data_IF_875282988124
#
_entry.id   IF_875282988124
#
_cell.length_a   1.000
_cell.length_b   1.000
_cell.length_c   1.000
_cell.angle_alpha   90.00
_cell.angle_beta   90.00
_cell.angle_gamma   90.00
#
_symmetry.space_group_name_H-M   'P 1'
#
loop_
_entity.id
_entity.type
_entity.pdbx_description
1 polymer ?
#
# COMPACT_ATOMS: atom_id res chain seq x y z
N UNK A 1 14.09 -6.38 -9.22
CA UNK A 1 14.72 -6.65 -10.66
C UNK A 1 15.03 -5.59 -11.00
N UNK A 2 16.78 -5.50 -11.39
CA UNK A 2 16.94 -4.39 -12.03
C UNK A 2 16.69 -4.29 -13.45
N UNK A 3 16.54 -3.17 -14.16
CA UNK A 3 16.23 -2.67 -15.53
C UNK A 3 16.87 -3.38 -16.67
N UNK A 4 16.78 -3.43 -17.72
CA UNK A 4 17.84 -4.06 -18.87
C UNK A 4 19.36 -2.35 -19.06
N UNK A 5 20.16 -3.61 -19.26
CA UNK A 5 21.35 -2.62 -19.13
C UNK A 5 21.37 -2.07 -20.35
N UNK A 6 22.16 -0.88 -20.75
CA UNK A 6 22.36 0.05 -22.27
C UNK A 6 23.13 -0.71 -22.97
N UNK A 7 23.20 -1.25 -24.11
CA UNK A 7 24.15 -1.60 -25.52
C UNK A 7 25.25 -1.11 -25.56
N UNK A 8 25.78 0.45 -25.28
CA UNK A 8 26.86 0.64 -24.80
C UNK A 8 27.44 0.62 -23.65
N UNK A 9 28.80 0.13 -23.50
CA UNK A 9 29.27 0.16 -22.08
C UNK A 9 29.40 1.83 -21.66
N UNK A 10 30.22 2.89 -22.47
CA UNK A 10 30.11 3.96 -21.95
C UNK A 10 29.10 5.31 -23.22
N UNK A 11 28.90 6.28 -23.18
CA UNK A 11 29.23 7.20 -23.39
C UNK A 11 30.38 7.66 -24.51
N UNK A 12 31.54 7.68 -24.08
CA UNK A 12 32.67 7.81 -24.85
C UNK A 12 33.03 6.74 -25.49
N UNK A 13 32.46 5.79 -25.51
CA UNK A 13 32.35 4.90 -26.57
C UNK A 13 31.97 5.05 -27.93
N UNK A 14 30.54 5.40 -27.74
CA UNK A 14 29.69 5.79 -28.65
C UNK A 14 30.19 7.17 -28.99
N UNK A 15 30.92 8.09 -28.89
CA UNK A 15 31.28 9.31 -29.41
C UNK A 15 32.57 8.96 -30.18
N UNK A 16 33.64 7.84 -30.02
CA UNK A 16 34.43 7.68 -30.29
C UNK A 16 34.11 6.85 -31.65
N UNK A 17 33.39 6.30 -31.45
CA UNK A 17 32.53 5.88 -32.88
C UNK A 17 32.04 6.83 -33.75
N UNK A 18 31.45 7.76 -33.61
CA UNK A 18 31.01 8.98 -34.86
C UNK A 18 31.71 9.62 -35.05
N UNK A 19 33.03 9.86 -34.07
CA UNK A 19 34.38 10.69 -34.91
C UNK A 19 34.76 9.80 -35.90
N UNK A 20 35.49 8.34 -35.06
CA UNK A 20 36.00 7.67 -36.27
C UNK A 20 35.04 7.76 -38.24
N UNK A 21 33.65 7.47 -38.07
CA UNK A 21 33.26 7.52 -38.74
C UNK A 21 33.19 8.69 -39.70
N UNK A 22 33.29 9.68 -38.96
CA UNK A 22 33.05 11.40 -39.28
C UNK A 22 34.68 11.46 -39.98
N UNK A 23 35.82 10.79 -40.10
CA UNK A 23 36.90 11.58 -40.17
C UNK A 23 37.21 10.16 -41.42
N UNK A 24 36.93 9.12 -42.09
CA UNK A 24 36.50 8.44 -43.26
C UNK A 24 36.63 9.29 -44.62
N UNK A 25 37.90 9.76 -45.27
CA UNK A 25 37.73 10.50 -46.44
C UNK A 25 38.15 9.35 -47.27
N UNK A 26 38.22 8.07 -47.25
CA UNK A 26 38.76 7.11 -48.30
C UNK A 26 37.67 5.88 -48.40
N UNK A 27 37.33 4.93 -49.38
CA UNK A 27 36.83 4.12 -49.31
C UNK A 27 36.83 2.60 -48.19
N UNK A 28 39.13 2.81 -48.41
CA UNK A 28 40.05 1.69 -47.47
C UNK A 28 39.32 2.04 -45.59
N UNK A 29 39.22 3.52 -45.90
CA UNK A 29 39.35 4.07 -44.51
C UNK A 29 37.93 3.68 -43.70
N UNK A 30 36.84 3.38 -44.76
CA UNK A 30 35.62 3.48 -44.23
C UNK A 30 35.46 2.04 -44.13
N UNK A 31 35.96 0.76 -44.78
CA UNK A 31 36.36 -0.46 -45.03
C UNK A 31 37.01 -0.83 -43.92
N UNK A 32 38.15 -0.47 -43.30
CA UNK A 32 38.64 -0.73 -42.18
C UNK A 32 37.95 -0.42 -41.18
N UNK A 33 37.42 0.52 -40.60
CA UNK A 33 36.64 1.23 -39.41
C UNK A 33 35.02 -0.05 -39.72
N UNK A 34 34.57 -0.33 -41.05
CA UNK A 34 33.61 -1.38 -41.07
C UNK A 34 33.93 -2.48 -40.74
N UNK A 35 35.27 -3.05 -40.56
CA UNK A 35 35.99 -4.11 -40.53
C UNK A 35 36.62 -4.57 -39.36
N UNK A 36 36.78 -3.67 -38.01
CA UNK A 36 37.16 -3.07 -37.07
C UNK A 36 35.65 -3.43 -36.36
N UNK A 37 34.67 -2.44 -37.04
CA UNK A 37 33.26 -2.57 -36.10
C UNK A 37 32.84 -4.29 -36.21
N UNK A 38 32.83 -5.13 -37.69
CA UNK A 38 32.36 -6.61 -37.21
C UNK A 38 32.82 -7.05 -36.47
N UNK A 39 34.31 -6.93 -36.28
CA UNK A 39 35.54 -7.42 -35.25
C UNK A 39 35.17 -7.48 -33.64
N UNK A 40 34.38 -5.54 -33.64
CA UNK A 40 34.51 -5.36 -32.43
C UNK A 40 32.48 -5.65 -31.88
N UNK A 41 31.43 -5.78 -33.13
CA UNK A 41 30.31 -5.62 -33.25
C UNK A 41 29.62 -7.07 -32.28
N UNK A 42 30.73 -8.45 -32.38
CA UNK A 42 30.49 -9.45 -32.19
C UNK A 42 29.88 -9.60 -30.83
N UNK A 43 30.24 -9.49 -29.81
CA UNK A 43 30.19 -9.05 -28.55
C UNK A 43 29.11 -8.09 -27.89
N UNK A 44 28.94 -7.22 -29.10
CA UNK A 44 27.50 -5.97 -28.94
C UNK A 44 26.62 -6.85 -29.12
N UNK A 45 26.61 -7.80 -30.71
CA UNK A 45 25.26 -8.51 -31.39
C UNK A 45 24.97 -9.47 -29.98
N UNK A 46 26.04 -10.10 -29.55
CA UNK A 46 26.13 -11.22 -28.41
C UNK A 46 24.89 -10.53 -27.16
N UNK A 47 25.49 -9.30 -26.66
CA UNK A 47 25.25 -8.57 -25.88
C UNK A 47 23.29 -8.01 -26.18
N UNK A 48 23.40 -7.79 -27.30
CA UNK A 48 21.92 -7.28 -28.04
C UNK A 48 20.93 -8.36 -27.67
N UNK A 49 21.27 -9.73 -28.47
CA UNK A 49 20.55 -11.05 -28.26
C UNK A 49 19.93 -11.12 -26.90
N UNK A 50 21.37 -11.38 -26.11
CA UNK A 50 21.34 -11.37 -24.56
C UNK A 50 20.21 -10.68 -23.64
N UNK A 51 19.75 -9.14 -24.12
CA UNK A 51 19.27 -8.33 -23.57
C UNK A 51 17.85 -8.62 -24.40
N UNK A 52 17.74 -8.78 -25.30
CA UNK A 52 15.99 -9.08 -26.74
C UNK A 52 15.51 -10.26 -25.54
N UNK A 53 16.57 -11.38 -24.94
CA UNK A 53 16.11 -12.51 -24.43
C UNK A 53 15.79 -11.91 -22.82
N UNK A 54 16.20 -11.70 -21.93
CA UNK A 54 15.95 -10.61 -20.80
C UNK A 54 14.45 -9.53 -20.95
N UNK A 55 14.54 -9.04 -21.98
CA UNK A 55 13.34 -8.36 -22.59
C UNK A 55 11.81 -9.21 -22.52
N UNK A 56 12.14 -10.56 -23.55
CA UNK A 56 11.31 -10.95 -23.73
C UNK A 56 10.88 -12.01 -22.43
N UNK A 57 11.61 -12.48 -21.42
CA UNK A 57 11.47 -13.29 -20.33
C UNK A 57 10.45 -12.30 -18.88
N UNK A 58 11.21 -11.07 -18.87
CA UNK A 58 10.84 -9.48 -18.53
C UNK A 58 8.83 -9.55 -18.73
N UNK A 59 8.74 -9.37 -20.23
CA UNK A 59 7.23 -9.42 -20.92
C UNK A 59 6.77 -10.48 -20.14
N UNK A 60 6.97 -11.38 -20.48
CA UNK A 60 6.24 -12.62 -20.32
C UNK A 60 5.81 -12.98 -18.67
N UNK A 61 6.86 -12.11 -17.89
CA UNK A 61 6.59 -12.64 -16.07
C UNK A 61 5.61 -11.11 -15.55
N UNK A 62 5.92 -10.10 -16.71
CA UNK A 62 4.13 -8.82 -16.28
C UNK A 62 3.00 -9.65 -16.79
N UNK A 63 3.03 -10.14 -18.08
CA UNK A 63 1.71 -10.60 -18.47
C UNK A 63 1.23 -11.92 -17.20
N UNK A 64 2.23 -12.45 -16.82
CA UNK A 64 1.67 -14.03 -15.93
C UNK A 64 1.03 -12.70 -14.69
N UNK A 65 1.82 -11.66 -14.60
CA UNK A 65 1.23 -11.10 -12.87
C UNK A 65 -0.06 -10.44 -13.52
N UNK A 66 -0.18 -9.78 -14.87
CA UNK A 66 -0.93 -9.36 -14.94
C UNK A 66 -2.35 -9.48 -14.83
N UNK A 67 -2.49 -11.07 -15.60
CA UNK A 67 -3.39 -12.25 -15.62
C UNK A 67 -3.73 -13.08 -13.82
N UNK A 68 -2.65 -12.81 -12.77
CA UNK A 68 -2.85 -13.13 -11.48
C UNK A 68 -3.91 -11.90 -10.90
N UNK A 69 -3.47 -11.10 -11.30
CA UNK A 69 -3.73 -9.40 -10.77
C UNK A 69 -5.74 -9.91 -11.43
N UNK A 70 -5.65 -10.09 -12.38
CA UNK A 70 -6.89 -10.18 -13.15
C UNK A 70 -7.81 -11.32 -12.61
N UNK A 71 -7.49 -12.62 -12.64
CA UNK A 71 -7.85 -13.52 -11.56
C UNK A 71 -8.31 -13.16 -9.96
N UNK A 72 -7.17 -12.30 -9.96
CA UNK A 72 -7.71 -11.79 -8.26
C UNK A 72 -9.27 -10.89 -8.47
N UNK A 73 -9.11 -10.64 -9.51
CA UNK A 73 -10.30 -9.30 -9.58
C UNK A 73 -11.70 -9.96 -9.67
N UNK A 74 -11.22 -11.06 -10.58
CA UNK A 74 -12.29 -11.47 -11.22
C UNK A 74 -12.83 -12.57 -10.05
N UNK A 75 -12.15 -12.77 -8.99
CA UNK A 75 -12.73 -13.10 -8.16
C UNK A 75 -13.51 -12.49 -7.25
N UNK A 76 -12.42 -11.65 -6.60
CA UNK A 76 -13.17 -10.20 -6.01
C UNK A 76 -14.85 -9.54 -6.46
N UNK A 77 -15.23 -9.68 -7.84
CA UNK A 77 -16.58 -9.13 -8.34
C UNK A 77 -17.51 -10.01 -7.83
N UNK A 78 -17.64 -11.50 -7.68
CA UNK A 78 -19.00 -11.65 -7.56
C UNK A 78 -19.28 -11.48 -6.00
N UNK A 79 -18.71 -10.48 -5.11
CA UNK A 79 -18.61 -10.52 -3.91
C UNK A 79 -19.56 -8.69 -3.69
N UNK A 80 -19.47 -7.89 -5.31
CA UNK A 80 -20.20 -7.07 -4.89
C UNK A 80 -21.83 -6.81 -5.12
N UNK A 81 -22.30 -8.33 -5.36
CA UNK A 81 -24.18 -8.41 -5.13
C UNK A 81 -24.72 -7.58 -3.85
N UNK A 82 -24.84 -6.54 -3.66
CA UNK A 82 -25.27 -6.20 -2.44
C UNK A 82 -25.70 -6.98 -1.18
N UNK A 83 -24.34 -7.61 -0.81
CA UNK A 83 -23.86 -8.01 0.47
C UNK A 83 -24.25 -6.95 1.41
N UNK A 84 -25.20 -7.12 1.99
CA UNK A 84 -25.55 -6.51 3.58
C UNK A 84 -24.34 -6.38 4.31
N UNK A 85 -23.61 -5.79 5.15
CA UNK A 85 -22.84 -6.09 6.70
C UNK A 85 -23.23 -6.99 7.66
N UNK A 86 -21.95 -7.68 7.80
CA UNK A 86 -22.54 -9.05 8.68
C UNK A 86 -22.44 -8.14 9.91
N UNK A 87 -23.82 -8.86 10.82
CA UNK A 87 -23.94 -8.54 12.28
C UNK A 87 -24.11 -9.39 13.33
N UNK A 88 -23.35 -9.16 14.76
CA UNK A 88 -23.74 -10.30 15.83
C UNK A 88 -24.60 -9.68 16.82
N UNK A 89 -25.41 -10.59 17.06
CA UNK A 89 -26.34 -9.88 18.50
C UNK A 89 -25.76 -10.49 19.35
N UNK A 90 -25.52 -9.98 20.59
CA UNK A 90 -24.52 -10.48 21.63
C UNK A 90 -25.26 -10.04 22.89
N UNK A 91 -25.14 -10.60 24.30
CA UNK A 91 -25.88 -10.56 25.25
C UNK A 91 -25.84 -11.41 26.34
N UNK A 92 -26.02 -10.74 27.77
CA UNK A 92 -25.70 -11.46 28.62
C UNK A 92 -26.77 -12.36 29.22
N UNK A 93 -25.94 -13.43 29.47
CA UNK A 93 -26.53 -15.03 30.16
C UNK A 93 -26.27 -15.21 31.81
N UNK A 94 -26.86 -15.44 32.03
CA UNK A 94 -26.25 -16.45 33.84
C UNK A 94 -25.95 -17.32 33.80
N UNK A 95 -24.55 -17.44 34.08
CA UNK A 95 -24.28 -19.32 33.62
C UNK A 95 -23.86 -19.13 35.65
N UNK A 96 -23.40 -20.69 35.96
CA UNK A 96 -23.01 -20.81 36.98
C UNK A 96 -22.12 -20.34 37.71
N UNK A 97 -21.21 -19.09 37.15
CA UNK A 97 -20.04 -19.07 37.23
C UNK A 97 -20.28 -17.11 36.74
N UNK A 98 -21.67 -17.10 37.11
CA UNK A 98 -22.32 -15.59 37.02
C UNK A 98 -22.19 -15.34 35.62
N UNK A 99 -22.51 -13.76 35.15
CA UNK A 99 -22.87 -13.43 34.13
C UNK A 99 -21.46 -13.39 33.07
N UNK A 100 -22.24 -13.92 31.47
CA UNK A 100 -21.41 -14.10 30.83
C UNK A 100 -21.76 -13.51 29.65
N UNK A 101 -21.12 -12.94 28.69
CA UNK A 101 -21.64 -12.24 27.72
C UNK A 101 -21.77 -13.85 26.33
N UNK A 102 -22.64 -13.70 25.83
CA UNK A 102 -22.61 -14.94 24.64
C UNK A 102 -23.71 -14.62 23.68
N UNK A 103 -23.20 -14.99 22.50
CA UNK A 103 -23.86 -14.53 20.91
C UNK A 103 -24.67 -15.17 20.98
N UNK A 104 -25.98 -14.47 20.07
CA UNK A 104 -27.32 -14.76 20.34
C UNK A 104 -27.63 -15.21 19.35
N UNK A 105 -27.35 -14.37 18.11
CA UNK A 105 -27.47 -14.64 16.79
C UNK A 105 -26.61 -13.99 15.89
N UNK A 106 -25.96 -14.37 14.99
CA UNK A 106 -24.88 -14.01 13.56
C UNK A 106 -26.11 -13.76 12.04
N UNK A 107 -25.81 -12.69 11.51
CA UNK A 107 -26.77 -12.26 10.45
C UNK A 107 -26.42 -11.77 9.46
N UNK A 108 -27.24 -11.04 8.47
CA UNK A 108 -26.64 -9.60 7.34
C UNK A 108 -28.00 -8.57 7.45
N UNK A 109 -29.02 -9.47 8.44
CA UNK A 109 -30.02 -8.32 8.24
C UNK A 109 -30.12 -7.62 10.02
N UNK A 110 -30.37 -6.37 9.85
CA UNK A 110 -30.64 -5.70 11.11
C UNK A 110 -31.88 -6.85 11.67
N UNK A 111 -31.34 -6.87 13.05
CA UNK A 111 -31.92 -8.25 14.12
C UNK A 111 -33.16 -6.71 14.30
N UNK A 112 -34.21 -7.86 14.69
CA UNK A 112 -35.72 -6.87 14.87
C UNK A 112 -35.41 -6.41 16.14
N UNK A 113 -35.81 -5.10 17.03
CA UNK A 113 -35.67 -4.27 17.55
C UNK A 113 -37.02 -4.75 18.78
N UNK A 114 -37.32 -4.35 19.72
CA UNK A 114 -37.78 -4.30 21.13
C UNK A 114 -38.02 -6.26 21.71
N UNK A 115 -39.36 -6.17 22.10
CA UNK A 115 -39.90 -7.22 22.74
C UNK A 115 -38.89 -8.67 22.08
N UNK A 116 -39.13 -8.99 20.62
CA UNK A 116 -38.65 -9.82 20.21
C UNK A 116 -37.37 -10.31 19.95
N UNK A 117 -36.40 -9.19 19.93
CA UNK A 117 -34.63 -9.31 20.60
C UNK A 117 -34.23 -9.75 21.92
N UNK A 118 -35.24 -9.39 22.65
CA UNK A 118 -35.20 -10.05 23.91
C UNK A 118 -34.97 -11.96 24.17
N UNK A 119 -36.13 -12.57 23.57
CA UNK A 119 -36.70 -13.86 23.54
C UNK A 119 -35.81 -14.58 22.67
N UNK A 120 -34.34 -13.90 22.09
CA UNK A 120 -33.69 -14.46 21.39
C UNK A 120 -32.66 -15.27 22.48
N UNK A 121 -32.45 -17.04 21.87
CA UNK A 121 -32.04 -18.27 22.49
C UNK A 121 -30.27 -17.57 22.45
N UNK A 122 -29.15 -18.58 23.22
CA UNK A 122 -27.81 -18.21 22.60
C UNK A 122 -28.09 -19.58 21.55
N UNK A 123 -27.10 -18.37 20.88
CA UNK A 123 -26.45 -19.28 19.88
C UNK A 123 -25.93 -20.71 20.03
N UNK A 124 -25.79 -21.71 19.07
CA UNK A 124 -25.81 -22.67 18.85
C UNK A 124 -24.10 -22.61 19.55
N UNK A 125 -23.68 -23.99 19.72
CA UNK A 125 -21.70 -23.87 19.99
C UNK A 125 -21.44 -23.72 18.97
N UNK A 126 -21.69 -24.63 17.66
CA UNK A 126 -21.34 -24.99 16.92
C UNK A 126 -21.21 -22.95 15.55
N UNK A 127 -22.34 -22.59 15.79
CA UNK A 127 -22.22 -21.00 15.47
C UNK A 127 -21.19 -19.70 16.28
N UNK A 128 -21.44 -20.35 17.15
CA UNK A 128 -20.27 -19.19 18.34
C UNK A 128 -18.57 -19.73 17.63
N UNK A 129 -18.42 -21.06 17.82
CA UNK A 129 -16.89 -21.41 17.56
C UNK A 129 -16.84 -20.75 16.02
N UNK A 130 -17.99 -20.64 15.01
CA UNK A 130 -17.71 -19.80 13.88
C UNK A 130 -17.66 -18.34 13.58
N UNK A 131 -18.13 -18.04 14.93
CA UNK A 131 -17.70 -16.15 15.10
C UNK A 131 -16.25 -16.06 15.14
N UNK A 132 -15.83 -15.04 14.80
CA UNK A 132 -14.12 -14.55 14.98
C UNK A 132 -14.62 -13.31 15.31
N UNK A 133 -15.34 -12.61 15.62
CA UNK A 133 -15.56 -11.54 16.19
C UNK A 133 -15.52 -11.27 17.77
N UNK A 134 -14.97 -10.07 18.34
CA UNK A 134 -15.38 -10.06 19.25
C UNK A 134 -17.24 -9.67 20.32
N UNK A 135 -17.18 -10.53 21.55
CA UNK A 135 -18.67 -10.56 21.60
C UNK A 135 -19.12 -8.84 22.43
N UNK A 136 -18.29 -7.83 22.22
CA UNK A 136 -18.48 -6.74 22.64
C UNK A 136 -17.74 -5.82 22.11
N UNK A 137 -19.03 -4.29 21.82
CA UNK A 137 -18.43 -3.56 21.25
C UNK A 137 -16.70 -3.05 21.54
N UNK A 138 -16.07 -2.68 20.59
CA UNK A 138 -14.16 -2.63 20.65
C UNK A 138 -14.76 -1.12 20.84
N UNK A 139 -15.31 0.02 21.17
CA UNK A 139 -15.27 1.32 21.36
C UNK A 139 -15.78 1.29 22.60
N UNK A 140 -16.80 1.26 23.28
CA UNK A 140 -17.78 1.16 24.56
C UNK A 140 -17.57 0.13 25.51
N UNK A 141 -17.41 -1.63 25.10
CA UNK A 141 -17.09 -2.45 25.90
C UNK A 141 -18.48 -3.23 26.07
N UNK A 142 -19.76 -2.81 25.66
CA UNK A 142 -21.12 -3.00 25.87
C UNK A 142 -21.21 -4.39 24.69
N UNK A 143 -21.75 -5.25 25.34
CA UNK A 143 -23.40 -6.13 24.40
C UNK A 143 -24.12 -5.44 23.45
N UNK A 144 -24.73 -6.09 22.79
CA UNK A 144 -25.71 -5.88 21.97
C UNK A 144 -25.45 -6.23 21.01
N UNK A 145 -25.98 -5.57 19.33
CA UNK A 145 -26.14 -5.13 18.19
C UNK A 145 -24.97 -4.56 17.80
N UNK A 146 -24.10 -5.29 17.22
CA UNK A 146 -22.41 -4.87 16.60
C UNK A 146 -22.40 -5.59 15.10
N UNK A 147 -22.00 -4.43 14.00
CA UNK A 147 -21.58 -4.62 13.08
C UNK A 147 -19.94 -5.21 12.99
N UNK A 148 -19.77 -6.37 12.11
CA UNK A 148 -18.61 -7.06 11.78
C UNK A 148 -17.97 -6.28 11.05
N UNK A 149 -16.36 -6.29 11.41
CA UNK A 149 -15.49 -6.12 10.43
C UNK A 149 -15.27 -7.37 9.37
N UNK A 150 -15.45 -6.93 7.72
CA UNK A 150 -15.21 -7.83 6.73
C UNK A 150 -14.23 -7.66 6.30
N UNK A 151 -13.10 -7.19 6.10
CA UNK A 151 -11.85 -6.72 5.87
C UNK A 151 -11.25 -8.04 5.53
N UNK A 152 -10.86 -8.41 3.74
CA UNK A 152 -10.27 -9.28 3.25
C UNK A 152 -9.12 -10.37 3.98
N UNK A 153 -8.31 -9.15 4.83
CA UNK A 153 -7.29 -10.20 5.50
C UNK A 153 -7.70 -10.93 7.18
N UNK A 154 -9.04 -10.88 7.21
CA UNK A 154 -9.65 -10.47 8.74
C UNK A 154 -9.11 -9.95 9.45
N UNK A 155 -10.27 -9.62 10.24
CA UNK A 155 -10.72 -8.51 11.30
C UNK A 155 -11.73 -8.73 12.43
N UNK A 156 -11.23 -8.86 13.62
CA UNK A 156 -12.08 -9.35 14.82
C UNK A 156 -12.82 -8.26 15.84
N UNK A 157 -12.71 -7.02 14.64
CA UNK A 157 -13.51 -5.66 15.21
C UNK A 157 -14.82 -6.03 15.24
N UNK A 158 -15.56 -5.35 16.26
CA UNK A 158 -17.05 -5.44 16.25
C UNK A 158 -17.36 -4.14 17.01
N UNK A 159 -18.31 -3.24 16.45
CA UNK A 159 -18.67 -1.98 16.86
C UNK A 159 -20.34 -2.22 17.09
N UNK A 160 -20.91 -1.26 17.62
CA UNK A 160 -22.36 -0.89 17.37
C UNK A 160 -21.97 0.29 16.16
N UNK A 161 -23.18 0.33 15.75
CA UNK A 161 -23.81 0.99 14.33
C UNK A 161 -23.36 2.22 14.56
N UNK A 162 -24.07 2.43 15.98
CA UNK A 162 -23.71 4.18 16.75
C UNK A 162 -22.13 4.67 17.20
N UNK A 163 -21.59 3.32 17.33
CA UNK A 163 -20.16 3.65 17.62
C UNK A 163 -19.31 3.72 16.32
N UNK A 164 -19.73 3.02 15.43
CA UNK A 164 -18.97 3.56 14.04
C UNK A 164 -18.57 5.12 13.41
N UNK A 165 -20.05 5.63 13.97
CA UNK A 165 -19.99 6.88 13.22
C UNK A 165 -20.75 6.73 12.21
N UNK A 166 -21.33 5.40 11.62
CA UNK A 166 -22.39 5.39 10.45
C UNK A 166 -23.55 6.01 11.10
N UNK A 167 -23.86 7.31 9.55
CA UNK A 167 -25.63 7.65 10.27
C UNK A 167 -26.60 6.44 9.84
N UNK A 168 -26.30 5.24 9.19
CA UNK A 168 -27.49 4.06 8.62
C UNK A 168 -26.65 2.87 8.68
N UNK A 169 -27.33 1.88 8.42
CA UNK A 169 -27.15 0.19 7.99
C UNK A 169 -26.37 0.96 6.43
N UNK A 170 -24.89 0.48 6.28
CA UNK A 170 -24.45 0.40 5.23
C UNK A 170 -24.80 -0.34 4.11
N UNK A 171 -24.74 0.13 3.07
CA UNK A 171 -25.39 -0.93 1.43
C UNK A 171 -24.58 -1.98 1.04
N UNK A 172 -23.65 -2.00 2.05
CA UNK A 172 -22.45 -3.16 1.31
C UNK A 172 -21.20 -4.25 2.38
N UNK A 173 -20.83 -4.35 2.42
CA UNK A 173 -19.34 -5.12 3.82
C UNK A 173 -18.90 -4.16 4.57
N UNK A 174 -18.89 -3.81 5.46
CA UNK A 174 -18.78 -2.81 6.51
C UNK A 174 -17.24 -3.24 7.03
N UNK A 175 -15.67 -1.70 6.42
CA UNK A 175 -14.93 -2.18 7.33
C UNK A 175 -14.61 -1.11 7.84
N UNK A 176 -13.92 -1.55 9.30
CA UNK A 176 -13.64 -0.50 10.45
C UNK A 176 -12.51 -0.15 9.95
N UNK A 177 -12.63 1.12 10.46
CA UNK A 177 -11.52 2.69 10.37
C UNK A 177 -10.04 2.13 10.62
N UNK A 178 -9.87 1.20 11.32
CA UNK A 178 -8.46 0.06 11.17
C UNK A 178 -8.12 -0.27 10.02
N UNK A 179 -8.71 -0.12 8.90
CA UNK A 179 -8.76 -0.87 7.71
C UNK A 179 -9.24 -0.36 6.57
N UNK A 180 -10.23 0.90 6.89
CA UNK A 180 -10.55 1.88 5.69
C UNK A 180 -9.73 2.50 5.56
N UNK A 181 -8.74 2.62 4.14
CA UNK A 181 -8.11 3.46 3.36
C UNK A 181 -8.10 4.72 3.01
N UNK A 182 -9.64 4.82 3.04
CA UNK A 182 -9.96 6.77 3.08
C UNK A 182 -9.87 6.99 4.09
N UNK A 183 -10.24 6.60 5.20
CA UNK A 183 -10.06 7.24 6.65
C UNK A 183 -8.51 7.95 7.14
N UNK A 184 -7.72 6.09 6.98
CA UNK A 184 -5.94 5.88 7.55
C UNK A 184 -5.68 7.55 6.34
N UNK A 185 -5.99 7.73 5.22
CA UNK A 185 -5.44 8.90 5.09
C UNK A 185 -5.76 10.40 4.97
N UNK A 186 -6.79 10.66 5.35
CA UNK A 186 -7.34 11.69 6.57
C UNK A 186 -6.51 11.79 7.72
N UNK A 187 -6.66 10.57 8.33
CA UNK A 187 -5.80 10.74 9.70
C UNK A 187 -4.40 10.90 10.00
N UNK A 188 -3.65 10.47 8.88
CA UNK A 188 -2.09 11.00 8.86
C UNK A 188 -1.82 12.35 8.53
N UNK A 189 -3.08 12.54 7.49
CA UNK A 189 -2.62 14.15 7.28
C UNK A 189 -3.31 14.99 8.42
N UNK A 190 -3.84 15.11 9.20
CA UNK A 190 -4.05 15.96 10.54
C UNK A 190 -3.26 15.56 11.47
N UNK A 191 -2.44 14.55 11.47
CA UNK A 191 -1.25 14.38 12.67
C UNK A 191 0.33 14.54 11.94
N UNK A 192 0.39 15.02 10.87
CA UNK A 192 1.51 15.71 10.38
C UNK A 192 1.33 16.99 10.68
N UNK A 193 3.11 17.39 11.84
CA UNK A 193 3.68 18.41 12.27
C UNK A 193 3.48 19.53 11.29
N UNK A 194 3.21 20.26 10.56
CA UNK A 194 3.24 21.39 10.06
C UNK A 194 1.94 21.76 9.01
N UNK A 195 0.90 21.64 9.73
CA UNK A 195 -0.97 22.28 8.94
C UNK A 195 -1.15 23.46 9.72
N UNK A 196 -0.93 25.49 9.13
CA UNK A 196 -1.36 26.53 9.92
C UNK A 196 -2.52 26.57 10.76
N UNK A 197 -2.08 26.94 11.76
CA UNK A 197 -3.04 27.21 13.24
C UNK A 197 -3.56 28.43 12.06
N UNK A 198 -4.81 28.52 11.51
CA UNK A 198 -5.74 29.73 11.35
C UNK A 198 -6.24 30.35 12.39
N UNK A 199 -5.97 31.22 12.86
CA UNK A 199 -6.93 32.28 13.81
C UNK A 199 -6.23 31.58 15.18
N UNK A 200 -5.62 32.66 15.54
CA UNK A 200 -5.68 33.46 17.13
C UNK A 200 -4.44 34.70 17.13
N UNK A 201 -5.33 35.79 16.83
CA UNK A 201 -4.83 37.31 17.51
C UNK A 201 -3.80 37.23 18.36
N UNK A 202 -2.81 37.55 18.60
CA UNK A 202 -2.23 38.85 19.56
C UNK A 202 -0.79 39.28 19.30
N UNK A 203 -0.97 40.39 19.03
CA UNK A 203 0.06 41.57 18.81
C UNK A 203 1.94 41.01 18.88
N UNK A 204 2.31 42.45 18.01
CA UNK A 204 3.44 42.63 17.91
C UNK A 204 4.18 43.93 18.95
N UNK A 205 5.62 43.84 19.42
CA UNK A 205 6.30 44.05 18.40
C UNK A 205 7.95 43.78 18.64
N UNK A 206 8.84 43.94 18.12
CA UNK A 206 10.25 44.30 18.54
C UNK A 206 10.74 42.82 19.17
N UNK A 207 12.12 42.67 18.31
CA UNK A 207 13.80 42.35 18.87
C UNK A 207 14.65 41.82 17.26
N UNK A 208 15.58 42.91 17.20
CA UNK A 208 16.24 43.23 16.75
C UNK A 208 17.33 42.58 15.79
N UNK A 209 18.44 42.95 15.04
CA UNK A 209 19.58 42.45 14.35
C UNK A 209 20.10 41.13 15.29
N UNK A 210 20.79 40.26 14.67
CA UNK A 210 22.23 40.37 13.90
C UNK A 210 22.45 39.26 12.98
N UNK A 211 22.75 39.84 11.37
CA UNK A 211 23.88 39.42 10.46
C UNK A 211 25.15 39.26 11.27
N UNK A 212 25.35 38.14 11.24
CA UNK A 212 27.19 37.67 10.95
C UNK A 212 27.22 37.01 10.17
N UNK A 213 28.17 37.01 9.22
CA UNK A 213 28.72 36.71 7.80
C UNK A 213 29.92 36.34 8.75
N UNK A 214 30.80 35.11 8.26
CA UNK A 214 31.61 34.58 8.02
C UNK A 214 32.00 33.64 6.82
N UNK A 215 32.72 34.15 5.85
CA UNK A 215 33.55 33.95 5.00
C UNK A 215 34.75 33.78 5.84
N UNK A 216 35.62 32.68 5.61
CA UNK A 216 37.10 32.18 5.63
C UNK A 216 37.56 30.51 4.41
N UNK A 217 38.17 31.05 4.08
CA UNK A 217 38.86 30.22 3.10
C UNK A 217 39.55 29.11 4.15
N UNK A 218 40.64 28.33 2.31
CA UNK A 218 42.11 27.64 2.59
C UNK A 218 41.86 26.29 3.35
N UNK A 219 42.66 25.82 3.18
CA UNK A 219 43.79 25.13 1.96
C UNK A 219 44.57 23.55 1.95
N UNK A 220 44.65 22.95 1.61
CA UNK A 220 45.92 22.20 1.23
C UNK A 220 46.43 21.18 2.58
N UNK A 221 46.55 19.71 2.59
CA UNK A 221 47.77 19.44 2.17
C UNK A 221 47.42 17.80 2.02
N UNK A 222 48.81 17.66 1.31
CA UNK A 222 49.20 16.34 0.66
C UNK A 222 49.77 15.17 1.52
N UNK A 223 49.09 14.16 1.42
CA UNK A 223 49.51 12.87 2.11
C UNK A 223 49.79 11.11 1.47
N UNK A 224 51.01 11.56 0.71
CA UNK A 224 51.70 10.32 0.19
C UNK A 224 52.02 9.26 1.63
N UNK A 225 51.90 8.05 1.11
CA UNK A 225 52.55 7.03 2.06
C UNK A 225 51.95 5.70 1.65
N UNK A 226 52.41 4.50 1.17
CA UNK A 226 53.69 4.04 0.80
C UNK A 226 53.79 3.01 1.72
N UNK A 227 53.86 1.56 1.56
CA UNK A 227 53.66 0.75 2.72
C UNK A 227 53.31 -0.69 1.54
#
# INVERSE_FOLDING_TARGET
MRRPARLWRSGRERAAWRAALAAADTAEQLAHAAFTLTDRAGPMLQRFIALADEAAKWEALEAERAQAEAAKAAREEPVRAAVRPVMIRTGKCKTDDGVKVVLKALGREPFPSGRAAAAMDAASPETAAACRWGYQCSVCLLAGDLLCCEHAQGCNVSVHLECSGCQGFPPGPWVCANHDDRELKTRIRRRAPGGPRAGAQDSDPDSDATAEASDDSDASDDGRGGG
#
